data_IF_495976447290
#
_entry.id   IF_495976447290
#
_cell.length_a   1.000
_cell.length_b   1.000
_cell.length_c   1.000
_cell.angle_alpha   90.00
_cell.angle_beta   90.00
_cell.angle_gamma   90.00
#
_symmetry.space_group_name_H-M   'P 1'
#
loop_
_entity.id
_entity.type
_entity.pdbx_description
1 polymer ?
#
# COMPACT_ATOMS: atom_id res chain seq x y z
N UNK A 1 13.02 24.05 -16.69
CA UNK A 1 12.27 23.22 -16.54
C UNK A 1 13.39 22.28 -16.14
N UNK A 2 13.56 21.63 -15.00
CA UNK A 2 15.03 20.96 -14.32
C UNK A 2 14.51 19.64 -14.20
N UNK A 3 14.83 18.65 -14.75
CA UNK A 3 14.30 17.06 -14.41
C UNK A 3 15.68 16.69 -13.70
N UNK A 4 15.57 17.28 -12.83
CA UNK A 4 16.78 16.77 -11.89
C UNK A 4 16.80 16.28 -10.64
N UNK A 5 14.92 16.43 -10.19
CA UNK A 5 14.54 15.59 -8.97
C UNK A 5 13.84 14.14 -8.59
N UNK A 6 13.57 13.93 -10.10
CA UNK A 6 12.85 12.43 -9.85
C UNK A 6 13.35 11.18 -9.32
N UNK A 7 15.02 11.20 -8.61
CA UNK A 7 15.92 10.30 -8.23
C UNK A 7 16.16 10.30 -7.42
N UNK A 8 15.59 11.63 -5.97
CA UNK A 8 15.99 11.27 -4.55
C UNK A 8 15.95 9.68 -4.03
N UNK A 9 16.04 8.86 -4.52
CA UNK A 9 16.25 7.40 -4.24
C UNK A 9 17.66 7.09 -4.35
N UNK A 10 18.74 6.87 -2.97
CA UNK A 10 20.33 6.65 -3.05
C UNK A 10 20.07 5.25 -3.84
N UNK A 11 19.28 4.44 -4.60
CA UNK A 11 19.31 3.09 -5.46
C UNK A 11 18.37 3.95 -7.20
N UNK A 12 19.05 3.53 -7.45
CA UNK A 12 18.77 3.30 -9.24
C UNK A 12 17.49 2.97 -9.83
N UNK A 13 16.68 3.44 -10.25
CA UNK A 13 15.60 3.09 -10.70
C UNK A 13 15.67 1.60 -11.00
N UNK A 14 16.97 1.48 -12.04
CA UNK A 14 16.71 0.05 -13.09
C UNK A 14 16.86 -1.18 -11.57
N UNK A 15 17.81 -0.84 -11.10
CA UNK A 15 17.96 -1.64 -9.78
C UNK A 15 16.36 -1.96 -8.75
N UNK A 16 15.82 -0.72 -8.26
CA UNK A 16 14.53 -1.21 -7.51
C UNK A 16 13.54 -1.74 -8.81
N UNK A 17 13.12 -1.20 -9.84
CA UNK A 17 12.60 -2.21 -10.70
C UNK A 17 12.71 -3.95 -11.09
N UNK A 18 14.82 -4.26 -11.22
CA UNK A 18 14.59 -5.59 -11.36
C UNK A 18 14.61 -6.16 -10.08
N UNK A 19 14.72 -5.49 -8.68
CA UNK A 19 14.80 -6.04 -7.31
C UNK A 19 12.83 -6.79 -7.38
N UNK A 20 12.30 -5.19 -7.20
CA UNK A 20 11.09 -6.12 -7.59
C UNK A 20 10.49 -7.06 -8.21
N UNK A 21 10.98 -6.96 -9.84
CA UNK A 21 10.14 -8.23 -10.87
C UNK A 21 10.71 -9.49 -10.37
N UNK A 22 12.58 -9.61 -9.54
CA UNK A 22 12.88 -11.08 -9.51
C UNK A 22 11.91 -11.38 -7.83
N UNK A 23 11.64 -10.64 -6.91
CA UNK A 23 10.65 -10.69 -5.85
C UNK A 23 9.16 -11.41 -6.17
N UNK A 24 8.73 -10.19 -6.91
CA UNK A 24 7.73 -11.06 -7.80
C UNK A 24 7.82 -12.33 -8.23
N UNK A 25 8.59 -12.86 -9.46
CA UNK A 25 9.22 -14.13 -9.72
C UNK A 25 9.39 -15.05 -8.23
N UNK A 26 10.07 -14.52 -7.46
CA UNK A 26 10.40 -15.66 -6.57
C UNK A 26 8.97 -16.06 -5.37
N UNK A 27 8.08 -14.76 -5.33
CA UNK A 27 6.54 -15.31 -4.93
C UNK A 27 5.88 -16.20 -5.86
N UNK A 28 6.03 -16.16 -7.14
CA UNK A 28 4.96 -16.86 -7.68
C UNK A 28 5.83 -18.92 -7.49
N UNK A 29 6.68 -18.16 -7.73
CA UNK A 29 8.13 -19.62 -7.64
C UNK A 29 7.52 -20.60 -6.45
N UNK A 30 7.54 -19.72 -4.78
CA UNK A 30 7.30 -20.39 -3.60
C UNK A 30 5.59 -20.27 -3.38
N UNK A 31 4.97 -19.75 -3.77
CA UNK A 31 3.60 -19.87 -3.53
C UNK A 31 2.28 -19.87 -4.51
N UNK A 32 3.37 -20.28 -5.52
CA UNK A 32 1.96 -20.34 -6.89
C UNK A 32 1.48 -19.23 -7.39
N UNK A 33 1.48 -18.28 -6.24
CA UNK A 33 0.50 -17.05 -6.08
C UNK A 33 1.10 -15.48 -5.88
N UNK A 34 0.44 -14.40 -7.08
CA UNK A 34 0.93 -13.23 -6.81
C UNK A 34 0.93 -12.84 -5.42
N UNK A 35 2.14 -11.86 -5.00
CA UNK A 35 1.86 -10.85 -3.79
C UNK A 35 0.56 -10.20 -3.64
N UNK A 36 -0.01 -10.65 -2.53
CA UNK A 36 -1.37 -9.62 -2.25
C UNK A 36 -1.77 -9.97 -1.12
N UNK A 37 -2.16 -8.20 -0.45
CA UNK A 37 -2.63 -7.94 0.37
C UNK A 37 -4.16 -7.88 0.89
N UNK A 38 -4.80 -8.12 0.20
CA UNK A 38 -6.30 -8.11 0.17
C UNK A 38 -6.62 -8.56 1.35
N UNK A 39 -5.94 -10.16 1.08
CA UNK A 39 -7.02 -11.80 1.57
C UNK A 39 -6.31 -11.71 3.05
N UNK A 40 -5.40 -11.56 3.05
CA UNK A 40 -4.61 -11.35 4.46
C UNK A 40 -5.25 -10.34 5.08
N UNK A 41 -5.53 -9.16 4.59
CA UNK A 41 -6.18 -8.08 5.89
C UNK A 41 -7.85 -8.48 5.73
N UNK A 42 -8.13 -9.19 5.19
CA UNK A 42 -9.50 -9.59 5.20
C UNK A 42 -9.55 -10.88 6.54
N UNK A 43 -8.77 -11.52 5.97
CA UNK A 43 -8.52 -12.51 7.33
C UNK A 43 -8.16 -11.73 9.14
N UNK A 44 -7.66 -11.09 8.61
CA UNK A 44 -7.38 -9.97 10.07
C UNK A 44 -8.71 -9.47 10.58
N UNK A 45 -9.34 -9.27 9.52
CA UNK A 45 -10.70 -8.24 9.99
C UNK A 45 -11.72 -8.96 9.75
N UNK A 46 -11.83 -10.34 9.23
CA UNK A 46 -12.56 -11.35 10.26
C UNK A 46 -12.50 -12.16 11.23
N UNK A 47 -11.68 -12.23 11.97
CA UNK A 47 -10.22 -12.39 13.48
C UNK A 47 -11.05 -11.68 14.26
N UNK A 48 -11.10 -10.27 13.84
CA UNK A 48 -11.05 -9.24 15.00
C UNK A 48 -12.91 -9.05 15.11
N UNK A 49 -13.63 -9.33 13.98
CA UNK A 49 -15.05 -9.36 14.32
C UNK A 49 -15.28 -10.95 14.86
N UNK A 50 -15.02 -11.81 14.93
CA UNK A 50 -15.22 -13.44 15.58
C UNK A 50 -15.02 -12.89 17.45
N UNK A 51 -13.58 -12.59 16.81
CA UNK A 51 -12.60 -11.76 18.96
C UNK A 51 -14.09 -11.23 19.30
N UNK A 52 -14.21 -9.99 18.79
CA UNK A 52 -15.41 -8.97 19.44
C UNK A 52 -16.77 -10.06 19.51
N UNK A 53 -16.92 -10.92 18.80
CA UNK A 53 -18.42 -11.15 18.53
C UNK A 53 -18.26 -12.47 19.68
N UNK A 54 -17.05 -13.24 20.06
CA UNK A 54 -17.09 -14.10 20.90
C UNK A 54 -16.46 -13.51 22.24
N UNK A 55 -16.29 -12.34 22.34
CA UNK A 55 -15.47 -11.81 23.47
C UNK A 55 -14.19 -12.50 24.12
N UNK A 56 -13.44 -13.28 23.39
CA UNK A 56 -12.75 -14.42 23.85
C UNK A 56 -11.83 -14.64 22.72
N UNK A 57 -10.43 -14.50 23.24
CA UNK A 57 -9.49 -15.07 22.35
C UNK A 57 -9.13 -16.58 21.99
N UNK A 58 -10.00 -17.06 21.76
CA UNK A 58 -9.69 -18.45 22.30
C UNK A 58 -8.83 -19.24 20.93
N UNK A 59 -9.32 -19.24 19.16
CA UNK A 59 -8.61 -19.53 18.63
C UNK A 59 -7.75 -18.34 17.37
N UNK A 60 -6.27 -18.77 17.63
CA UNK A 60 -5.46 -17.48 16.66
C UNK A 60 -5.80 -17.63 14.91
N UNK A 61 -6.41 -16.69 14.00
CA UNK A 61 -6.46 -17.20 12.89
C UNK A 61 -5.25 -18.29 12.43
N UNK A 62 -5.80 -18.88 11.02
CA UNK A 62 -4.86 -19.58 10.35
C UNK A 62 -3.57 -18.65 9.90
N UNK A 63 -1.97 -18.61 10.50
CA UNK A 63 -1.19 -17.71 9.03
C UNK A 63 -1.43 -18.09 8.56
N UNK A 64 -1.80 -17.59 7.19
CA UNK A 64 -1.64 -17.81 5.61
C UNK A 64 -0.03 -17.01 5.44
N UNK A 65 0.50 -17.65 4.23
CA UNK A 65 1.42 -16.81 3.78
C UNK A 65 1.51 -15.70 3.53
N UNK A 66 0.12 -15.12 3.04
CA UNK A 66 -0.17 -13.52 2.63
C UNK A 66 -0.33 -12.39 4.27
N UNK A 67 -0.80 -13.15 5.37
CA UNK A 67 -0.65 -12.82 6.54
C UNK A 67 0.69 -12.85 7.35
N UNK A 68 1.89 -13.81 6.55
CA UNK A 68 3.38 -13.55 6.96
C UNK A 68 3.76 -12.53 5.98
N UNK A 69 3.59 -12.59 4.38
CA UNK A 69 3.96 -11.33 3.82
C UNK A 69 3.84 -9.93 4.09
N UNK A 70 2.80 -9.50 4.60
CA UNK A 70 1.95 -8.90 5.42
C UNK A 70 3.16 -8.18 6.44
N UNK A 71 2.99 -9.11 7.33
CA UNK A 71 4.44 -9.01 8.70
C UNK A 71 5.33 -8.71 7.96
N UNK A 72 6.00 -9.60 6.81
CA UNK A 72 7.43 -8.86 6.32
C UNK A 72 7.95 -8.14 6.03
N UNK A 73 6.57 -7.23 5.34
CA UNK A 73 6.46 -5.98 4.81
C UNK A 73 6.78 -4.92 5.96
N UNK A 74 5.80 -5.10 7.12
CA UNK A 74 5.96 -4.37 8.41
C UNK A 74 7.50 -4.22 8.81
N UNK A 75 7.96 -5.29 8.96
CA UNK A 75 9.04 -5.68 9.98
C UNK A 75 10.41 -5.06 8.81
N UNK A 76 10.36 -5.31 8.02
CA UNK A 76 10.73 -5.28 6.46
C UNK A 76 11.05 -3.58 6.45
N UNK A 77 10.50 -2.92 6.70
CA UNK A 77 9.73 -1.37 6.34
C UNK A 77 10.43 -0.74 7.89
N UNK A 78 10.55 -1.44 9.20
CA UNK A 78 10.39 -0.90 10.10
C UNK A 78 12.04 -0.93 9.99
N UNK A 79 12.72 -2.19 10.06
CA UNK A 79 13.90 -2.44 9.83
C UNK A 79 14.95 -1.36 8.62
N UNK A 80 14.20 -0.79 7.62
CA UNK A 80 14.97 -0.32 6.91
C UNK A 80 14.53 0.99 6.96
N UNK A 81 14.14 1.57 7.84
CA UNK A 81 14.12 3.32 8.65
C UNK A 81 14.48 2.90 9.95
N UNK A 82 15.00 1.99 10.20
CA UNK A 82 16.36 2.07 12.15
C UNK A 82 17.37 2.11 11.11
N UNK A 83 17.48 1.14 10.11
CA UNK A 83 19.04 1.19 9.45
C UNK A 83 19.70 2.57 8.61
N UNK A 84 18.49 2.82 7.95
CA UNK A 84 18.64 4.27 7.46
C UNK A 84 18.75 5.59 8.28
N UNK A 85 18.40 5.24 9.77
CA UNK A 85 18.33 6.57 10.68
C UNK A 85 17.30 7.24 10.42
N UNK A 86 15.94 7.28 9.59
CA UNK A 86 15.32 7.62 9.27
C UNK A 86 13.44 7.38 10.02
N UNK A 87 14.03 6.92 10.77
CA UNK A 87 12.73 6.71 11.74
C UNK A 87 11.97 7.85 12.49
N UNK A 88 11.10 8.38 12.03
CA UNK A 88 10.38 9.49 12.77
C UNK A 88 8.70 9.19 12.26
N UNK A 89 8.50 9.80 14.04
CA UNK A 89 6.97 9.10 14.47
C UNK A 89 5.99 10.68 14.24
N UNK A 90 5.46 10.72 12.89
CA UNK A 90 4.87 12.34 12.31
C UNK A 90 3.42 11.78 12.78
N UNK A 91 3.09 12.31 13.64
CA UNK A 91 0.80 12.78 14.10
C UNK A 91 0.61 13.58 13.90
N UNK A 92 1.29 14.18 12.46
CA UNK A 92 0.39 15.50 12.26
C UNK A 92 0.55 15.15 10.37
N UNK A 93 -0.37 15.59 9.89
CA UNK A 93 -0.12 15.53 8.34
C UNK A 93 0.82 16.76 7.98
N UNK A 94 1.48 16.81 7.30
CA UNK A 94 2.63 17.86 6.71
C UNK A 94 2.08 18.66 6.03
N UNK A 95 2.11 19.70 6.53
CA UNK A 95 1.30 21.25 5.38
C UNK A 95 0.40 21.88 6.15
N UNK A 96 0.05 21.63 7.72
CA UNK A 96 -1.62 21.72 8.17
C UNK A 96 -0.91 22.70 8.91
N UNK A 97 -1.51 23.89 9.31
CA UNK A 97 -1.40 24.80 10.83
C UNK A 97 -2.53 24.98 11.69
N UNK A 98 -2.24 24.01 13.19
CA UNK A 98 -3.81 23.73 13.82
C UNK A 98 -2.84 22.95 14.83
N UNK A 99 -3.37 22.64 16.36
CA UNK A 99 -3.47 22.07 17.43
C UNK A 99 -3.11 20.41 17.21
N UNK A 100 -2.11 19.99 18.16
CA UNK A 100 -1.67 18.29 17.75
C UNK A 100 -3.10 17.54 17.66
N UNK A 101 -4.19 17.92 18.75
CA UNK A 101 -5.20 16.99 18.94
C UNK A 101 -6.57 17.00 17.47
N UNK A 102 -6.00 18.73 16.84
CA UNK A 102 -7.19 18.94 15.36
C UNK A 102 -6.47 18.39 14.65
N UNK A 103 -5.04 18.38 14.59
CA UNK A 103 -4.19 17.16 13.43
C UNK A 103 -4.35 15.96 13.70
N UNK A 104 -4.14 15.06 14.65
CA UNK A 104 -4.66 13.55 15.01
C UNK A 104 -6.26 13.46 14.09
N UNK A 105 -6.75 14.32 14.64
CA UNK A 105 -8.24 13.70 14.53
C UNK A 105 -8.45 13.81 12.63
N UNK A 106 -7.80 14.87 12.19
CA UNK A 106 -8.13 14.85 10.66
C UNK A 106 -7.27 13.89 10.10
N UNK A 107 -5.99 13.20 10.62
CA UNK A 107 -5.21 12.38 9.95
C UNK A 107 -5.59 11.10 10.02
N UNK A 108 -6.41 10.46 11.21
CA UNK A 108 -7.46 9.78 11.40
C UNK A 108 -8.25 9.27 10.45
N UNK A 109 -9.04 10.41 10.51
CA UNK A 109 -9.68 10.42 9.27
C UNK A 109 -9.53 10.22 7.85
N UNK A 110 -8.31 10.97 7.52
CA UNK A 110 -8.04 10.79 6.50
C UNK A 110 -7.53 9.60 5.79
N UNK A 111 -6.79 9.20 7.39
CA UNK A 111 -6.40 7.80 7.37
C UNK A 111 -7.06 6.44 6.54
N UNK A 112 -8.05 6.60 7.67
CA UNK A 112 -9.32 5.55 7.58
C UNK A 112 -10.15 5.78 6.22
N UNK A 113 -10.20 6.53 6.11
CA UNK A 113 -11.40 7.36 4.56
C UNK A 113 -10.39 6.80 3.79
N UNK A 114 -8.88 7.01 3.50
CA UNK A 114 -8.11 6.18 2.44
C UNK A 114 -8.11 4.48 2.41
N UNK A 115 -7.58 4.17 3.39
CA UNK A 115 -7.93 2.99 3.84
C UNK A 115 -9.10 2.14 3.68
N UNK A 116 -10.35 2.72 3.60
CA UNK A 116 -11.51 2.13 3.10
C UNK A 116 -11.96 2.07 1.82
N UNK A 117 -11.57 3.40 1.13
CA UNK A 117 -11.25 3.47 -0.46
C UNK A 117 -10.63 2.49 -0.87
N UNK A 118 -9.26 2.59 -0.59
CA UNK A 118 -8.17 1.85 -0.73
C UNK A 118 -8.66 -0.13 -0.76
N UNK A 119 -9.41 -0.27 0.28
CA UNK A 119 -10.08 -1.93 0.36
C UNK A 119 -11.25 -2.10 -0.33
N UNK A 120 -11.89 -0.81 -0.44
CA UNK A 120 -13.47 -1.12 -1.73
C UNK A 120 -13.03 -1.19 -2.78
N UNK A 121 -11.70 -0.59 -3.54
CA UNK A 121 -11.08 -0.31 -4.77
C UNK A 121 -10.72 -1.78 -5.46
N UNK A 122 -9.63 -2.33 -4.43
CA UNK A 122 -9.31 -4.14 -4.00
C UNK A 122 -10.32 -5.11 -4.74
N UNK A 123 -11.42 -5.00 -3.44
CA UNK A 123 -12.93 -5.82 -3.82
C UNK A 123 -13.33 -5.27 -4.97
N UNK A 124 -13.49 -4.81 -5.25
CA UNK A 124 -13.96 -4.16 -7.01
C UNK A 124 -12.94 -4.52 -8.02
N UNK A 125 -11.78 -4.12 -8.31
CA UNK A 125 -10.71 -4.96 -8.84
C UNK A 125 -10.55 -6.60 -8.69
N UNK A 126 -10.77 -7.02 -7.41
CA UNK A 126 -10.62 -8.64 -7.09
C UNK A 126 -9.25 -8.92 -6.98
N UNK A 127 -8.58 -7.75 -7.00
CA UNK A 127 -7.09 -7.79 -6.54
C UNK A 127 -6.40 -6.74 -6.19
N UNK A 128 -5.04 -6.39 -5.52
CA UNK A 128 -4.05 -6.12 -5.01
C UNK A 128 -3.35 -5.23 -6.29
N UNK A 129 -2.73 -4.01 -6.44
CA UNK A 129 -2.03 -3.14 -7.52
C UNK A 129 -0.74 -4.62 -8.20
N UNK A 130 -0.07 -5.64 -7.02
CA UNK A 130 1.18 -6.23 -7.48
C UNK A 130 0.35 -7.63 -8.27
N UNK A 131 -1.18 -8.03 -7.64
CA UNK A 131 -1.14 -9.50 -8.23
C UNK A 131 -1.99 -8.70 -9.63
N UNK A 132 -2.78 -7.54 -9.81
CA UNK A 132 -2.93 -6.81 -11.02
C UNK A 132 -2.07 -6.78 -11.54
N UNK A 133 -0.60 -6.23 -11.34
CA UNK A 133 0.61 -6.29 -12.39
C UNK A 133 1.20 -7.44 -12.78
N UNK A 134 1.05 -8.18 -11.78
CA UNK A 134 1.87 -9.95 -12.36
C UNK A 134 0.55 -10.52 -13.32
N UNK A 135 -0.75 -10.12 -13.13
CA UNK A 135 -1.96 -10.98 -14.31
C UNK A 135 -1.45 -10.59 -15.37
N UNK A 136 -0.95 -9.01 -15.27
CA UNK A 136 -0.53 -8.04 -16.92
C UNK A 136 0.56 -9.07 -17.46
N UNK A 137 1.38 -9.11 -16.86
CA UNK A 137 2.90 -9.31 -17.72
C UNK A 137 2.58 -11.30 -18.17
N UNK A 138 1.11 -11.86 -17.11
CA UNK A 138 0.81 -13.08 -17.77
C UNK A 138 -0.10 -12.85 -19.09
N UNK A 139 -0.33 -11.75 -19.65
CA UNK A 139 -1.57 -11.15 -20.30
C UNK A 139 -2.57 -11.04 -20.51
N UNK A 140 -3.20 -11.17 -19.19
CA UNK A 140 -4.27 -10.86 -18.91
C UNK A 140 -5.02 -9.63 -19.08
N UNK A 141 -5.87 -10.03 -20.41
CA UNK A 141 -6.95 -8.04 -20.80
C UNK A 141 -7.02 -7.67 -19.52
N UNK A 142 -8.03 -7.95 -18.48
CA UNK A 142 -8.26 -7.51 -17.22
C UNK A 142 -7.53 -6.60 -16.74
N UNK A 143 -6.56 -7.21 -16.33
CA UNK A 143 -5.71 -6.97 -15.88
C UNK A 143 -4.72 -5.45 -16.83
N UNK A 144 -4.74 -5.20 -17.82
CA UNK A 144 -4.28 -4.09 -18.90
C UNK A 144 -5.08 -2.75 -18.57
N UNK A 145 -6.87 -3.46 -18.66
CA UNK A 145 -7.33 -2.68 -18.05
C UNK A 145 -7.38 -1.84 -17.19
N UNK A 146 -7.33 -2.44 -16.07
CA UNK A 146 -7.26 -2.00 -14.71
C UNK A 146 -5.70 -1.14 -14.76
N UNK A 147 -4.73 -1.56 -15.43
CA UNK A 147 -3.58 -0.94 -14.98
C UNK A 147 -3.92 0.50 -15.61
N UNK A 148 -4.26 0.56 -17.18
CA UNK A 148 -5.01 1.73 -17.83
C UNK A 148 -5.42 2.42 -17.13
N UNK A 149 -6.67 2.55 -16.37
CA UNK A 149 -7.62 2.87 -15.68
C UNK A 149 -7.27 3.39 -14.31
N UNK A 150 -6.52 2.99 -13.63
CA UNK A 150 -5.42 2.98 -12.39
C UNK A 150 -4.30 4.35 -12.60
N UNK A 151 -3.61 4.52 -13.70
CA UNK A 151 -2.78 5.34 -14.52
C UNK A 151 -3.63 6.40 -14.66
N UNK A 152 -4.82 6.75 -15.18
CA UNK A 152 -5.33 7.36 -15.69
C UNK A 152 -6.20 8.06 -14.28
N UNK A 153 -6.77 7.61 -13.34
CA UNK A 153 -7.19 7.96 -12.41
C UNK A 153 -6.06 8.99 -11.33
N UNK A 154 -4.78 7.87 -11.45
CA UNK A 154 -3.72 8.78 -10.60
C UNK A 154 -3.42 9.92 -10.88
N UNK A 155 -3.18 10.06 -12.43
CA UNK A 155 -2.81 11.32 -12.81
C UNK A 155 -3.82 12.09 -13.01
N UNK A 156 -4.93 12.05 -13.07
CA UNK A 156 -6.44 13.14 -12.79
C UNK A 156 -6.57 13.70 -11.28
N UNK A 157 -6.05 12.54 -10.46
CA UNK A 157 -6.14 13.06 -9.24
C UNK A 157 -4.72 13.42 -8.59
N UNK A 158 -3.67 13.51 -9.22
CA UNK A 158 -2.70 14.23 -8.69
C UNK A 158 -2.46 15.24 -9.80
N UNK A 159 -3.38 15.78 -10.52
CA UNK A 159 -3.24 16.97 -11.23
C UNK A 159 -4.42 17.95 -10.21
N UNK A 160 -5.55 17.58 -9.90
CA UNK A 160 -6.58 18.46 -9.09
C UNK A 160 -6.00 18.70 -7.74
N UNK A 161 -4.94 17.40 -7.07
CA UNK A 161 -4.56 17.65 -6.08
C UNK A 161 -3.43 18.74 -6.06
N UNK A 162 -3.13 18.93 -6.81
CA UNK A 162 -1.44 19.34 -7.18
C UNK A 162 -2.38 21.03 -8.23
N UNK A 163 -3.52 21.70 -8.32
CA UNK A 163 -4.04 22.29 -8.45
C UNK A 163 -4.74 22.86 -7.16
N UNK A 164 -5.36 22.07 -6.16
CA UNK A 164 -6.41 22.59 -4.91
C UNK A 164 -4.89 23.06 -3.97
N UNK A 165 -4.04 22.47 -3.99
CA UNK A 165 -2.52 23.11 -3.48
C UNK A 165 -1.76 24.39 -3.96
N UNK A 166 -2.25 25.23 -5.28
CA UNK A 166 -2.44 26.43 -4.99
C UNK A 166 -1.41 27.08 -5.02
N UNK A 167 -0.48 27.06 -5.78
CA UNK A 167 1.27 27.91 -5.43
C UNK A 167 1.78 27.90 -4.11
N UNK A 168 2.11 26.60 -3.17
CA UNK A 168 3.22 26.49 -2.89
C UNK A 168 3.83 25.44 -3.02
N UNK A 169 4.59 25.50 -3.84
CA UNK A 169 6.25 24.93 -4.07
C UNK A 169 7.31 25.75 -3.07
#
# INVERSE_FOLDING_TARGET
>A
MSIKSGLSSSWSFWITGTVLAFMIIFMLYLFDDPPGMSDGMLMIAEFCRKTAEAKTISEPPPLDWQTGFLGGIFIGAMGCAFISGKWKLHFKPEGMSGSILTGAGKAALTGFGGGFLVMLGLQLSGDSFFGQWASAIQLSPGAWIFLGVFIAAAVITSVLLARRSGGKA
#
